data_IF_681316320159
#
_entry.id   IF_681316320159
#
_cell.length_a   1.000
_cell.length_b   1.000
_cell.length_c   1.000
_cell.angle_alpha   90.00
_cell.angle_beta   90.00
_cell.angle_gamma   90.00
#
_symmetry.space_group_name_H-M   'P 1'
#
loop_
_entity.id
_entity.type
_entity.pdbx_description
1 polymer ?
#
# COMPACT_ATOMS: atom_id res chain seq x y z
N UNK A 1 24.75 15.65 15.43
CA UNK A 1 24.06 14.78 16.36
C UNK A 1 22.68 13.62 14.89
N UNK A 2 23.41 12.91 14.63
CA UNK A 2 23.09 12.08 13.42
C UNK A 2 21.76 11.43 14.19
N UNK A 3 20.57 11.82 14.09
CA UNK A 3 19.32 11.08 14.43
C UNK A 3 19.31 9.22 13.94
N UNK A 4 19.68 8.09 14.52
CA UNK A 4 19.73 6.78 14.23
C UNK A 4 18.74 6.84 12.98
N UNK A 5 19.43 6.14 12.07
CA UNK A 5 18.84 6.26 10.44
C UNK A 5 17.18 5.32 10.67
N UNK A 6 16.45 5.04 10.93
CA UNK A 6 14.84 4.48 11.09
C UNK A 6 15.50 3.82 9.89
N UNK A 7 15.19 2.75 9.76
CA UNK A 7 14.92 1.92 8.57
C UNK A 7 13.81 1.86 8.58
N UNK A 8 13.48 1.74 7.16
CA UNK A 8 11.89 1.22 6.90
C UNK A 8 12.07 -0.01 5.83
N UNK A 9 11.18 -1.16 6.42
CA UNK A 9 11.26 -1.92 5.04
C UNK A 9 9.77 -1.39 4.09
N UNK A 10 9.59 -1.35 3.36
CA UNK A 10 9.09 -0.85 2.02
C UNK A 10 8.49 -1.90 1.39
N UNK A 11 7.36 -2.69 1.66
CA UNK A 11 6.74 -3.75 0.85
C UNK A 11 6.21 -3.03 -0.42
N UNK A 12 6.42 -3.94 -1.40
CA UNK A 12 6.25 -3.34 -2.66
C UNK A 12 5.29 -5.27 -3.29
N UNK A 13 3.90 -4.83 -3.28
CA UNK A 13 3.39 -6.31 -3.72
C UNK A 13 3.36 -5.68 -5.62
N UNK A 14 3.89 -6.85 -6.54
CA UNK A 14 4.54 -6.88 -7.63
C UNK A 14 3.57 -8.51 -8.43
N UNK A 15 2.85 -7.51 -9.47
CA UNK A 15 2.59 -8.59 -10.77
C UNK A 15 2.43 -7.64 -11.95
N UNK A 16 3.87 -8.09 -12.84
CA UNK A 16 3.86 -7.95 -14.04
C UNK A 16 3.84 -6.05 -14.07
N UNK A 17 5.19 -5.70 -13.24
CA UNK A 17 5.93 -3.85 -12.96
C UNK A 17 7.18 -3.88 -13.28
N UNK A 18 7.13 -4.86 -14.38
CA UNK A 18 8.72 -4.98 -14.76
C UNK A 18 9.56 -3.63 -15.48
N UNK A 19 8.51 -3.17 -15.95
CA UNK A 19 8.52 -1.68 -16.62
C UNK A 19 8.72 -0.25 -15.59
N UNK A 20 8.02 -0.57 -14.36
CA UNK A 20 8.03 0.64 -13.57
C UNK A 20 9.27 0.14 -12.14
N UNK A 21 9.54 -0.77 -11.94
CA UNK A 21 10.49 -1.17 -10.57
C UNK A 21 11.31 -0.14 -10.81
N UNK A 22 12.15 -0.55 -11.42
CA UNK A 22 13.76 0.16 -11.43
C UNK A 22 13.27 1.61 -11.14
N UNK A 23 12.89 2.62 -11.68
CA UNK A 23 12.65 4.22 -11.27
C UNK A 23 11.64 4.13 -9.94
N UNK A 24 10.56 3.41 -9.45
CA UNK A 24 10.46 2.90 -8.28
C UNK A 24 10.91 2.46 -7.20
N UNK A 25 12.31 1.92 -7.13
CA UNK A 25 12.94 1.62 -6.34
C UNK A 25 14.14 2.54 -6.59
N UNK A 26 14.71 2.80 -7.07
CA UNK A 26 15.66 3.99 -7.51
C UNK A 26 14.92 5.42 -6.48
N UNK A 27 13.89 5.59 -6.55
CA UNK A 27 13.23 6.51 -5.75
C UNK A 27 13.08 6.41 -3.83
N UNK A 28 13.30 5.32 -3.70
CA UNK A 28 12.97 4.98 -2.44
C UNK A 28 13.56 5.86 -1.27
N UNK A 29 13.35 6.45 -0.34
CA UNK A 29 14.08 7.67 0.95
C UNK A 29 15.82 6.65 1.20
N UNK A 30 16.86 7.37 1.30
CA UNK A 30 17.89 6.62 2.32
C UNK A 30 17.11 6.22 3.13
N UNK A 31 17.84 4.72 3.89
CA UNK A 31 17.46 4.03 5.01
C UNK A 31 16.21 2.87 4.51
N UNK A 32 15.53 3.52 3.57
CA UNK A 32 14.33 2.61 3.13
C UNK A 32 15.37 0.91 2.48
N UNK A 33 14.50 0.12 2.89
CA UNK A 33 14.99 -1.51 2.25
C UNK A 33 13.90 -2.21 1.72
N UNK A 34 14.03 -1.97 0.59
CA UNK A 34 12.71 -2.67 -0.44
C UNK A 34 12.65 -4.39 -0.28
N UNK A 35 11.51 -4.42 -0.03
CA UNK A 35 10.91 -6.11 -0.21
C UNK A 35 10.10 -6.47 -1.21
N UNK A 36 10.11 -6.60 -2.12
CA UNK A 36 9.52 -6.75 -3.38
C UNK A 36 8.86 -8.18 -3.60
N UNK A 37 7.44 -8.12 -2.93
CA UNK A 37 6.45 -9.46 -3.20
C UNK A 37 6.07 -10.17 -4.31
N UNK A 38 6.74 -10.64 -4.97
CA UNK A 38 5.93 -11.15 -6.77
C UNK A 38 4.87 -12.14 -6.37
N UNK A 39 3.54 -11.66 -6.59
CA UNK A 39 2.62 -12.44 -6.76
C UNK A 39 2.31 -13.39 -7.94
N UNK A 40 3.42 -14.19 -8.62
CA UNK A 40 3.45 -14.84 -9.63
C UNK A 40 3.40 -14.03 -11.39
N UNK A 41 4.38 -12.93 -11.25
CA UNK A 41 4.51 -12.29 -12.40
C UNK A 41 5.36 -13.26 -13.82
N UNK A 42 5.15 -13.07 -15.14
CA UNK A 42 5.67 -13.37 -15.90
C UNK A 42 6.39 -12.67 -16.98
N UNK A 43 6.58 -11.59 -16.44
CA UNK A 43 7.50 -10.29 -17.00
C UNK A 43 8.62 -9.88 -17.04
N UNK A 44 9.43 -10.69 -16.01
CA UNK A 44 10.71 -10.62 -15.64
C UNK A 44 10.73 -9.94 -14.64
N UNK A 45 9.57 -9.30 -13.67
CA UNK A 45 9.72 -8.43 -12.73
C UNK A 45 10.37 -8.77 -11.39
N UNK A 46 10.82 -9.95 -11.04
CA UNK A 46 11.84 -10.83 -9.77
C UNK A 46 12.90 -10.74 -9.94
N UNK A 47 13.62 -10.57 -11.41
CA UNK A 47 14.48 -10.29 -11.40
C UNK A 47 15.18 -9.09 -12.14
N UNK A 48 14.35 -8.31 -12.58
CA UNK A 48 14.17 -6.71 -12.56
C UNK A 48 14.64 -6.32 -11.07
N UNK A 49 13.84 -6.53 -10.28
CA UNK A 49 13.53 -6.65 -8.52
C UNK A 49 15.01 -6.58 -7.61
N UNK A 50 15.14 -7.92 -8.21
CA UNK A 50 16.74 -8.24 -7.64
C UNK A 50 17.56 -7.69 -8.40
N UNK A 51 18.09 -7.13 -9.44
CA UNK A 51 19.07 -6.84 -10.20
C UNK A 51 19.06 -5.64 -9.56
N UNK A 52 17.77 -4.65 -8.91
CA UNK A 52 17.69 -3.22 -8.47
C UNK A 52 18.34 -3.05 -6.97
N UNK A 53 18.56 -4.28 -6.32
CA UNK A 53 18.93 -4.45 -5.24
C UNK A 53 17.58 -4.75 -4.08
N UNK A 54 16.48 -4.99 -4.35
CA UNK A 54 15.52 -5.48 -3.51
C UNK A 54 15.51 -6.88 -3.44
N UNK A 55 15.02 -6.71 -2.16
CA UNK A 55 14.73 -8.53 -1.75
C UNK A 55 13.34 -8.82 -2.52
N UNK A 56 13.73 -9.67 -2.91
CA UNK A 56 12.03 -10.80 -3.58
C UNK A 56 11.70 -11.73 -2.41
N UNK A 57 10.75 -11.68 -2.36
CA UNK A 57 9.90 -12.71 -1.88
C UNK A 57 8.76 -13.22 -2.78
N UNK A 58 8.87 -14.56 -3.07
CA UNK A 58 7.43 -14.84 -3.61
C UNK A 58 6.46 -15.15 -3.12
N UNK A 59 5.19 -15.40 -3.47
CA UNK A 59 3.53 -15.12 -2.90
C UNK A 59 2.86 -16.45 -3.85
N UNK A 60 2.76 -17.31 -3.52
CA UNK A 60 2.14 -18.14 -5.13
C UNK A 60 0.40 -18.02 -4.99
N UNK A 61 0.24 -17.52 -3.68
CA UNK A 61 -1.02 -16.81 -3.56
C UNK A 61 -1.93 -16.18 -4.16
N UNK A 62 -2.76 -15.65 -5.22
CA UNK A 62 -2.70 -15.10 -5.62
C UNK A 62 -3.63 -13.55 -4.82
N UNK A 63 -3.18 -12.68 -4.99
CA UNK A 63 -3.80 -11.36 -4.36
C UNK A 63 -3.28 -10.34 -3.83
N UNK A 64 -3.57 -9.23 -3.77
CA UNK A 64 -3.05 -7.92 -3.19
C UNK A 64 -2.49 -8.38 -1.85
N UNK A 65 -3.89 -8.48 -0.67
CA UNK A 65 -3.72 -8.58 0.71
C UNK A 65 -2.75 -9.91 0.77
N UNK A 66 -2.48 -11.13 -0.34
CA UNK A 66 -1.59 -11.75 0.38
C UNK A 66 -0.51 -11.40 -0.14
N UNK A 67 0.38 -10.87 -1.16
CA UNK A 67 1.27 -10.41 -0.95
C UNK A 67 1.93 -9.26 -0.13
N UNK A 68 1.13 -8.02 0.54
CA UNK A 68 1.31 -7.09 1.39
C UNK A 68 1.74 -7.98 2.40
N UNK A 69 0.81 -8.81 3.17
CA UNK A 69 1.02 -10.03 3.93
C UNK A 69 1.92 -10.81 4.24
N UNK A 70 2.55 -11.40 3.47
CA UNK A 70 3.61 -11.73 3.15
C UNK A 70 4.91 -11.01 3.41
N UNK A 71 4.62 -9.84 3.05
CA UNK A 71 5.94 -8.83 2.79
C UNK A 71 6.38 -8.42 4.42
N UNK A 72 5.12 -7.94 4.99
CA UNK A 72 4.98 -7.84 6.37
C UNK A 72 5.43 -9.13 7.05
N UNK A 73 5.01 -10.00 7.06
CA UNK A 73 5.86 -11.34 7.90
C UNK A 73 6.81 -11.24 7.85
N UNK A 74 8.00 -10.92 6.23
CA UNK A 74 9.20 -10.95 6.38
C UNK A 74 10.19 -9.74 6.26
N UNK A 75 9.32 -8.41 6.44
CA UNK A 75 9.69 -7.49 7.09
C UNK A 75 10.65 -7.30 8.37
N UNK A 76 11.78 -6.57 8.70
CA UNK A 76 12.46 -7.41 10.22
C UNK A 76 12.29 -5.73 10.56
N UNK A 77 12.55 -4.36 10.01
CA UNK A 77 12.19 -3.36 10.87
C UNK A 77 10.95 -3.10 11.30
N UNK A 78 11.23 -2.07 12.39
CA UNK A 78 10.34 -1.62 13.41
C UNK A 78 9.41 -0.89 13.11
N UNK A 79 9.68 -0.29 11.89
CA UNK A 79 8.62 0.68 10.82
C UNK A 79 8.61 -0.10 9.42
N UNK A 80 7.33 -0.49 8.85
CA UNK A 80 7.29 -0.77 7.91
C UNK A 80 6.34 0.04 6.58
N UNK A 81 6.63 0.34 5.30
CA UNK A 81 5.91 0.76 4.45
C UNK A 81 5.04 -0.26 3.69
N UNK A 82 3.61 0.47 3.01
CA UNK A 82 2.92 -0.11 2.29
C UNK A 82 2.96 1.02 1.11
N UNK A 83 3.69 -0.14 -0.44
CA UNK A 83 3.86 1.01 -1.85
C UNK A 83 3.55 0.54 -2.50
N UNK A 84 2.85 0.60 -3.72
CA UNK A 84 2.01 0.06 -5.21
C UNK A 84 3.71 0.16 -5.74
N UNK A 85 3.91 -0.60 -6.73
CA UNK A 85 5.42 -0.98 -7.41
C UNK A 85 4.87 -0.27 -8.69
N UNK A 86 3.94 0.43 -9.21
CA UNK A 86 3.36 0.74 -10.37
C UNK A 86 3.91 2.16 -10.98
N UNK A 87 4.92 3.17 -9.96
CA UNK A 87 4.71 4.01 -10.57
C UNK A 87 3.96 5.23 -10.29
N UNK A 88 2.74 4.73 -9.56
CA UNK A 88 1.79 5.71 -9.80
C UNK A 88 2.21 6.63 -8.39
N UNK A 89 2.67 6.31 -7.63
CA UNK A 89 3.12 7.36 -6.70
C UNK A 89 4.12 7.83 -6.11
N UNK A 90 4.83 8.69 -5.62
CA UNK A 90 6.10 9.29 -5.55
C UNK A 90 6.50 8.32 -3.87
N UNK A 91 7.89 8.22 -4.44
CA UNK A 91 8.36 6.83 -3.12
C UNK A 91 8.89 7.84 -2.24
N UNK A 92 9.39 9.03 -2.79
CA UNK A 92 10.12 10.10 -1.46
C UNK A 92 9.43 10.66 -0.55
N UNK A 93 7.90 10.35 -0.82
CA UNK A 93 6.61 11.11 0.05
C UNK A 93 6.60 10.35 0.90
N UNK A 94 7.18 8.53 1.17
CA UNK A 94 7.33 7.90 2.22
C UNK A 94 7.91 8.88 3.56
N UNK A 95 8.82 9.53 3.60
CA UNK A 95 9.33 10.65 4.51
C UNK A 95 8.39 12.11 5.31
N UNK A 96 7.71 11.87 4.28
CA UNK A 96 6.61 12.79 5.19
C UNK A 96 5.85 11.78 6.08
N UNK A 97 5.06 10.53 5.56
CA UNK A 97 4.36 9.28 6.37
C UNK A 97 5.09 8.68 7.45
N UNK A 98 6.57 8.51 7.36
CA UNK A 98 7.27 8.04 8.18
C UNK A 98 7.47 9.35 9.63
N UNK A 99 7.79 10.69 9.22
CA UNK A 99 7.51 11.71 10.36
C UNK A 99 6.03 11.62 10.71
N UNK A 100 5.16 11.38 10.05
CA UNK A 100 3.54 11.71 11.08
C UNK A 100 3.90 10.06 11.94
N UNK A 101 4.51 9.30 11.71
CA UNK A 101 4.30 7.85 12.70
C UNK A 101 5.37 8.23 14.25
N UNK A 102 6.41 9.32 13.70
CA UNK A 102 7.56 9.47 14.83
C UNK A 102 6.71 10.66 15.37
N UNK A 103 5.86 11.67 14.65
CA UNK A 103 5.01 12.14 15.97
C UNK A 103 4.05 11.59 16.53
N UNK A 104 3.84 10.09 16.65
CA UNK A 104 3.01 9.24 17.57
C UNK A 104 1.77 9.53 17.07
N UNK A 105 1.54 9.27 15.54
CA UNK A 105 0.48 8.26 14.96
C UNK A 105 0.42 6.87 14.81
N UNK A 106 -0.24 5.87 15.24
CA UNK A 106 -0.30 4.45 14.79
C UNK A 106 -0.20 4.17 13.53
N UNK A 107 -0.59 4.91 12.52
CA UNK A 107 -0.70 5.04 11.19
C UNK A 107 -0.46 6.16 10.35
N UNK A 108 0.39 6.29 9.76
CA UNK A 108 0.11 7.09 8.70
C UNK A 108 -0.24 7.28 6.77
N UNK A 109 -1.34 7.45 6.69
CA UNK A 109 -1.94 6.99 5.14
C UNK A 109 -1.56 8.52 4.16
N UNK A 110 -1.31 7.64 3.03
CA UNK A 110 -0.59 8.62 1.69
C UNK A 110 -2.76 9.01 1.15
N UNK A 111 -3.14 10.31 1.14
CA UNK A 111 -4.26 10.66 0.73
C UNK A 111 -3.93 11.17 -0.87
N UNK A 112 -4.25 9.96 -1.90
CA UNK A 112 -4.03 10.42 -3.18
C UNK A 112 -4.57 11.74 -3.13
N UNK A 113 -3.81 12.59 -4.33
CA UNK A 113 -4.06 14.00 -5.00
C UNK A 113 -3.60 13.70 -6.42
N UNK A 114 -4.67 13.10 -6.94
CA UNK A 114 -4.39 12.71 -8.54
C UNK A 114 -4.04 14.01 -9.06
N UNK A 115 -3.30 14.19 -10.20
CA UNK A 115 -2.52 14.97 -11.31
C UNK A 115 -4.10 14.64 -12.09
N UNK A 116 -4.73 15.90 -13.17
CA UNK A 116 -5.50 15.34 -14.57
C UNK A 116 -5.32 13.75 -15.31
N UNK A 117 -6.32 13.33 -15.07
CA UNK A 117 -6.91 12.08 -15.97
C UNK A 117 -6.11 10.56 -15.40
N UNK A 118 -5.31 10.98 -14.22
CA UNK A 118 -4.71 9.95 -13.44
C UNK A 118 -5.34 8.95 -13.01
N UNK A 119 -6.90 9.38 -12.48
CA UNK A 119 -7.57 8.57 -11.82
C UNK A 119 -9.04 8.35 -12.37
N UNK A 120 -9.53 7.31 -12.97
CA UNK A 120 -11.01 7.23 -13.41
C UNK A 120 -12.33 7.73 -12.40
N UNK A 121 -13.42 8.81 -12.94
CA UNK A 121 -14.35 8.99 -11.76
C UNK A 121 -15.01 7.98 -11.26
N UNK A 122 -15.35 6.92 -11.88
CA UNK A 122 -15.81 5.70 -10.71
C UNK A 122 -15.05 5.37 -9.94
N UNK A 123 -13.73 5.23 -10.08
CA UNK A 123 -12.81 4.80 -8.72
C UNK A 123 -12.72 5.27 -7.89
N UNK A 124 -12.38 7.26 -8.42
CA UNK A 124 -12.93 7.96 -7.05
C UNK A 124 -14.24 7.76 -6.06
N UNK A 125 -15.40 7.92 -6.56
CA UNK A 125 -16.30 8.02 -6.23
C UNK A 125 -16.48 6.69 -5.47
N UNK A 126 -16.29 5.66 -6.02
CA UNK A 126 -15.99 4.19 -5.47
C UNK A 126 -15.39 4.42 -3.71
N UNK A 127 -14.02 5.12 -3.94
CA UNK A 127 -12.88 5.60 -2.78
C UNK A 127 -14.10 6.36 -1.86
N UNK A 128 -13.96 7.31 -2.56
CA UNK A 128 -15.03 8.63 -1.79
C UNK A 128 -15.88 7.88 -0.69
N UNK A 129 -16.40 7.22 -1.30
CA UNK A 129 -17.91 6.17 -0.62
C UNK A 129 -17.16 5.28 0.30
N UNK A 130 -16.37 4.45 0.31
CA UNK A 130 -16.19 3.69 1.42
C UNK A 130 -15.29 4.65 2.35
N UNK A 131 -14.87 5.71 1.86
CA UNK A 131 -13.99 6.92 3.22
C UNK A 131 -15.01 7.44 3.92
N UNK A 132 -16.50 7.41 3.41
CA UNK A 132 -17.10 8.15 4.29
C UNK A 132 -17.68 7.77 5.21
N UNK A 133 -18.18 5.90 4.71
CA UNK A 133 -18.38 4.99 5.90
C UNK A 133 -17.43 4.75 6.79
N UNK A 134 -16.21 4.48 6.37
CA UNK A 134 -15.46 4.65 7.54
C UNK A 134 -15.05 5.96 8.40
N UNK A 135 -15.38 7.33 8.27
CA UNK A 135 -15.78 8.10 8.76
C UNK A 135 -16.94 8.42 9.79
N UNK A 136 -18.28 7.74 9.02
CA UNK A 136 -19.01 7.47 10.14
C UNK A 136 -18.92 6.46 11.12
N UNK A 137 -17.78 5.62 11.43
CA UNK A 137 -17.14 4.45 12.05
C UNK A 137 -16.47 5.27 13.13
N UNK A 138 -16.32 6.75 12.94
CA UNK A 138 -14.88 7.18 13.16
C UNK A 138 -13.91 7.37 13.25
N UNK A 139 -13.58 6.46 12.23
CA UNK A 139 -12.04 7.01 11.13
C UNK A 139 -12.21 8.41 10.43
N UNK A 140 -11.37 9.27 10.92
CA UNK A 140 -11.28 10.11 9.87
C UNK A 140 -10.42 9.92 8.51
N UNK A 141 -11.11 9.11 8.13
CA UNK A 141 -10.41 9.18 6.72
C UNK A 141 -10.81 9.58 5.13
N UNK A 142 -10.01 9.58 4.37
CA UNK A 142 -10.72 10.13 2.86
C UNK A 142 -10.32 9.43 1.92
N UNK A 143 -9.52 8.63 1.94
CA UNK A 143 -9.22 8.07 1.14
C UNK A 143 -8.51 6.13 1.67
N UNK A 144 -8.97 5.01 0.99
CA UNK A 144 -8.52 4.16 1.35
C UNK A 144 -6.99 3.72 1.15
N UNK A 145 -5.98 4.32 1.00
CA UNK A 145 -4.64 5.18 1.20
C UNK A 145 -3.90 3.81 0.75
N UNK A 146 -3.35 3.38 -0.64
CA UNK A 146 -2.00 2.65 -0.89
C UNK A 146 -0.95 2.84 -0.45
N UNK A 147 -0.40 3.71 -0.38
CA UNK A 147 0.76 4.20 0.59
C UNK A 147 0.53 4.59 2.20
N UNK A 148 1.42 3.87 2.79
CA UNK A 148 0.92 3.69 4.65
C UNK A 148 2.29 3.45 4.99
N UNK A 149 2.57 3.83 6.65
CA UNK A 149 3.86 3.64 7.27
C UNK A 149 2.81 3.36 8.52
N UNK A 150 3.64 2.82 9.20
CA UNK A 150 2.93 2.02 10.29
C UNK A 150 4.02 1.37 10.81
N UNK A 151 4.12 0.79 12.78
CA UNK A 151 4.96 0.29 13.43
C UNK A 151 4.60 -1.55 12.88
N UNK A 152 5.33 -2.09 12.95
CA UNK A 152 5.59 -3.79 12.14
C UNK A 152 4.65 -4.32 13.16
N UNK A 153 5.11 -4.47 14.18
CA UNK A 153 4.54 -5.04 15.57
C UNK A 153 2.75 -5.09 15.51
N UNK A 154 2.81 -3.72 15.62
CA UNK A 154 1.29 -3.51 15.38
C UNK A 154 -0.07 -3.48 14.33
N UNK A 155 1.16 -3.51 13.24
CA UNK A 155 0.23 -4.48 12.11
C UNK A 155 -0.11 -5.36 12.27
N UNK A 156 1.00 -6.40 12.89
CA UNK A 156 0.81 -8.20 12.90
C UNK A 156 -0.32 -8.37 14.22
N UNK A 157 -0.33 -7.40 15.17
CA UNK A 157 -1.45 -7.78 16.31
C UNK A 157 -2.79 -6.89 15.56
N UNK A 158 -2.69 -6.11 14.87
CA UNK A 158 -4.26 -6.40 14.42
C UNK A 158 -4.98 -7.85 13.86
N UNK A 159 -4.14 -8.46 12.78
CA UNK A 159 -4.95 -9.94 12.71
C UNK A 159 -5.50 -9.72 11.45
N UNK A 160 -5.21 -8.40 10.18
CA UNK A 160 -5.58 -8.90 9.05
C UNK A 160 -6.02 -9.80 8.30
N UNK A 161 -7.19 -10.20 7.99
CA UNK A 161 -7.59 -11.65 7.56
C UNK A 161 -7.95 -11.63 5.93
N UNK A 162 -8.14 -10.70 5.38
CA UNK A 162 -8.50 -10.59 4.26
C UNK A 162 -7.24 -10.73 3.23
N UNK A 163 -7.16 -11.70 1.94
CA UNK A 163 -5.70 -11.64 1.21
C UNK A 163 -6.08 -11.49 -0.35
N UNK A 164 -7.27 -10.72 -0.62
CA UNK A 164 -7.43 -10.30 -1.34
C UNK A 164 -7.38 -8.54 -1.39
N UNK A 165 -8.68 -7.94 -2.31
CA UNK A 165 -8.49 -6.64 -2.46
C UNK A 165 -8.94 -6.15 -1.32
N UNK A 166 -9.80 -6.82 -0.30
CA UNK A 166 -10.28 -5.93 0.79
C UNK A 166 -9.47 -5.71 1.94
N UNK A 167 -7.87 -6.40 1.75
CA UNK A 167 -6.65 -6.27 2.57
C UNK A 167 -6.65 -4.33 3.24
N UNK A 168 -6.65 -3.45 2.05
CA UNK A 168 -6.45 -2.14 2.59
C UNK A 168 -7.70 -1.69 3.49
N UNK A 169 -9.20 -1.81 2.99
CA UNK A 169 -10.02 -1.54 3.78
C UNK A 169 -10.08 -2.04 5.41
N UNK A 170 -9.98 -3.57 5.22
CA UNK A 170 -9.99 -4.24 6.38
C UNK A 170 -8.89 -3.88 7.68
N UNK A 171 -7.83 -3.21 7.12
CA UNK A 171 -6.96 -2.79 7.67
C UNK A 171 -7.35 -1.81 8.79
N UNK A 172 -7.96 -0.79 7.99
CA UNK A 172 -8.51 0.72 8.33
C UNK A 172 -9.49 0.53 9.61
N UNK A 173 -10.22 -0.49 8.72
CA UNK A 173 -11.66 -0.97 10.02
C UNK A 173 -11.12 -1.50 11.10
N UNK A 174 -10.16 -2.27 10.86
CA UNK A 174 -9.43 -2.89 12.38
C UNK A 174 -8.74 -1.71 12.83
N UNK A 175 -8.17 -1.06 12.81
CA UNK A 175 -7.28 0.12 12.73
C UNK A 175 -8.36 1.10 13.80
N UNK A 176 -9.26 1.48 13.37
CA UNK A 176 -10.59 2.21 13.75
C UNK A 176 -11.02 1.51 15.55
N UNK A 177 -11.40 0.24 15.17
CA UNK A 177 -11.88 -0.49 16.22
C UNK A 177 -10.78 -0.53 17.49
N UNK A 178 -9.24 -0.63 16.89
CA UNK A 178 -8.58 -0.61 18.35
C UNK A 178 -8.34 0.85 18.64
N UNK A 179 -8.89 1.58 17.99
CA UNK A 179 -8.61 3.07 18.44
C UNK A 179 -7.43 3.72 18.34
N UNK A 180 -6.87 3.29 17.10
CA UNK A 180 -5.42 3.80 16.54
C UNK A 180 -5.84 5.18 15.99
N UNK A 181 -4.49 6.29 16.11
CA UNK A 181 -4.47 7.28 15.82
C UNK A 181 -4.03 7.23 14.13
N UNK A 182 -4.74 7.79 13.48
CA UNK A 182 -4.67 7.83 12.21
C UNK A 182 -4.53 9.22 11.58
N UNK A 183 -3.13 9.28 10.78
CA UNK A 183 -2.76 10.79 10.11
C UNK A 183 -3.27 10.33 8.31
N UNK A 184 -3.55 11.66 8.04
CA UNK A 184 -3.92 11.48 6.49
C UNK A 184 -2.59 12.88 6.01
N UNK A 185 -1.65 12.01 4.97
CA UNK A 185 -0.48 13.32 4.19
C UNK A 185 -0.88 12.84 2.96
N UNK A 186 -1.34 14.02 2.08
CA UNK A 186 -1.79 14.32 0.84
C UNK A 186 -0.25 13.41 0.10
N UNK A 187 -0.62 12.61 -0.88
CA UNK A 187 0.62 12.45 -1.71
C UNK A 187 -0.21 12.43 -3.43
N UNK A 188 1.11 12.98 -3.89
CA UNK A 188 0.74 13.13 -5.64
C UNK A 188 0.47 12.04 -6.17
N UNK A 189 -0.46 11.36 -6.98
CA UNK A 189 -1.39 10.39 -7.57
C UNK A 189 -1.02 10.56 -9.24
N UNK A 190 -0.25 9.58 -9.90
CA UNK A 190 0.57 9.80 -11.16
C UNK A 190 -0.55 8.88 -12.21
N UNK A 191 -0.41 9.08 -13.24
CA UNK A 191 -0.92 7.82 -14.09
C UNK A 191 0.45 6.51 -13.95
N UNK A 192 -0.18 5.44 -14.09
CA UNK A 192 0.97 4.34 -13.76
C UNK A 192 2.23 4.40 -15.26
N UNK A 193 3.36 3.87 -14.31
CA UNK A 193 4.56 4.46 -15.59
C UNK A 193 4.52 3.36 -16.75
N UNK A 194 4.23 2.13 -16.74
CA UNK A 194 3.72 1.09 -17.44
C UNK A 194 2.31 0.03 -16.58
N UNK A 195 2.20 -0.86 -17.52
CA UNK A 195 1.02 -1.53 -17.49
C UNK A 195 -0.34 -1.24 -17.47
N UNK A 196 -0.99 -2.58 -16.84
CA UNK A 196 -2.57 -1.84 -16.63
C UNK A 196 -2.82 -2.36 -15.50
N UNK A 197 -4.12 -1.55 -14.64
CA UNK A 197 -4.63 -1.82 -13.59
C UNK A 197 -5.24 -2.97 -13.44
N UNK A 198 -4.65 -3.51 -12.33
CA UNK A 198 -5.49 -5.33 -11.87
C UNK A 198 -6.72 -4.61 -11.33
N UNK A 199 -7.12 -4.06 -10.99
CA UNK A 199 -8.49 -3.45 -10.30
C UNK A 199 -9.27 -2.61 -11.07
N UNK A 200 -8.85 -1.61 -11.65
CA UNK A 200 -10.05 -0.69 -12.51
C UNK A 200 -9.68 -0.94 -13.79
N UNK A 201 -8.24 -1.82 -14.18
CA UNK A 201 -8.70 -1.58 -15.75
C UNK A 201 -9.47 -2.73 -16.34
N UNK A 202 -10.47 -2.97 -15.60
CA UNK A 202 -11.20 -4.09 -15.94
C UNK A 202 -12.73 -4.57 -15.07
N UNK A 203 -13.97 -4.56 -15.95
CA UNK A 203 -15.33 -5.10 -15.33
C UNK A 203 -15.14 -6.02 -14.34
N UNK A 204 -14.26 -7.06 -14.68
CA UNK A 204 -14.15 -8.31 -13.35
C UNK A 204 -13.07 -7.85 -12.76
N UNK A 205 -12.12 -7.17 -12.58
CA UNK A 205 -11.44 -6.51 -11.56
C UNK A 205 -12.24 -5.51 -10.71
N UNK A 206 -12.60 -4.90 -11.02
CA UNK A 206 -13.64 -3.79 -10.21
C UNK A 206 -14.52 -4.50 -9.51
N UNK A 207 -15.96 -5.99 -9.81
CA UNK A 207 -16.56 -6.32 -9.58
C UNK A 207 -15.66 -6.94 -8.26
N UNK A 208 -14.65 -8.02 -8.46
CA UNK A 208 -14.01 -8.80 -7.61
C UNK A 208 -13.60 -7.92 -6.19
N UNK A 209 -13.25 -6.23 -6.99
CA UNK A 209 -12.64 -5.73 -5.64
C UNK A 209 -13.73 -5.01 -4.54
N UNK A 210 -14.69 -4.64 -5.55
CA UNK A 210 -16.27 -4.52 -4.74
C UNK A 210 -16.96 -5.71 -3.39
N UNK A 211 -16.87 -6.51 -4.17
CA UNK A 211 -17.37 -7.77 -3.59
C UNK A 211 -16.39 -8.52 -2.21
N UNK A 212 -15.05 -7.99 -2.52
CA UNK A 212 -14.08 -8.47 -1.30
C UNK A 212 -14.45 -7.41 -0.53
N UNK A 213 -14.59 -6.15 -0.87
CA UNK A 213 -14.40 -4.92 -0.02
C UNK A 213 -15.96 -4.84 0.92
N UNK A 214 -16.74 -5.19 0.50
CA UNK A 214 -18.06 -5.86 0.53
C UNK A 214 -18.00 -6.71 1.93
N UNK A 215 -17.62 -8.03 1.47
CA UNK A 215 -17.70 -8.33 2.55
C UNK A 215 -16.70 -8.34 4.25
N UNK A 216 -15.68 -7.23 3.79
CA UNK A 216 -15.01 -6.77 5.19
C UNK A 216 -16.21 -5.55 5.99
N UNK A 217 -16.94 -5.09 5.33
CA UNK A 217 -17.77 -4.23 5.77
C UNK A 217 -19.31 -4.77 6.69
N UNK A 218 -19.25 -6.05 6.28
CA UNK A 218 -20.25 -6.92 7.05
C UNK A 218 -19.52 -7.84 7.87
N UNK A 219 -18.62 -7.92 8.32
CA UNK A 219 -17.88 -8.51 8.90
C UNK A 219 -17.28 -8.06 10.38
#
# INVERSE_FOLDING_TARGET
>A
MDLPSVFVDVILPCLNESGALPGVLAALPSGSRAIVVDNGSTDGSAEVAAASGAKVVFEPRRGYGAAVHTGLEHATSDLVAFLDADGSLDPAQLTELQAEVSRGADLAAGRRRPVPGAWPWHARAGNALLAALLRRQGLPVHDIAPMRVARRRALLDLGVRDRAFGYPLELLVRAGRAGWSVREVDVTYRPRTAGKSKVSGSVRGTLRAARDMGRVLRG
#
